data_IF_573511812954
#
_entry.id   IF_573511812954
#
_cell.length_a   1.000
_cell.length_b   1.000
_cell.length_c   1.000
_cell.angle_alpha   90.00
_cell.angle_beta   90.00
_cell.angle_gamma   90.00
#
_symmetry.space_group_name_H-M   'P 1'
#
loop_
_entity.id
_entity.type
_entity.pdbx_description
1 polymer ?
#
# COMPACT_ATOMS: atom_id res chain seq x y z
N UNK A 1 -31.61 24.10 17.89
CA UNK A 1 -31.61 22.75 17.19
C UNK A 1 -30.52 21.82 17.71
N UNK A 2 -29.34 22.01 17.49
CA UNK A 2 -28.19 20.88 17.74
C UNK A 2 -28.26 20.76 19.57
N UNK A 3 -28.33 21.94 20.17
CA UNK A 3 -27.81 22.47 21.78
C UNK A 3 -28.94 22.47 22.24
N UNK A 4 -30.28 22.19 21.97
CA UNK A 4 -31.61 22.51 22.66
C UNK A 4 -31.84 21.94 23.78
N UNK A 5 -31.15 20.36 24.45
CA UNK A 5 -31.09 19.48 25.55
C UNK A 5 -29.83 19.90 26.09
N UNK A 6 -30.77 20.26 27.53
CA UNK A 6 -29.42 20.61 28.79
C UNK A 6 -27.92 19.80 28.61
N UNK A 7 -27.27 19.72 29.08
CA UNK A 7 -25.68 19.21 29.15
C UNK A 7 -25.76 18.00 29.87
N UNK A 8 -26.40 16.83 29.07
CA UNK A 8 -26.19 15.36 29.51
C UNK A 8 -25.22 14.57 28.69
N UNK A 9 -24.79 13.24 29.54
CA UNK A 9 -24.08 12.73 28.77
C UNK A 9 -24.45 12.55 27.94
N UNK A 10 -25.57 11.84 27.20
CA UNK A 10 -25.88 11.54 26.08
C UNK A 10 -25.64 12.48 24.83
N UNK A 11 -26.19 13.82 25.32
CA UNK A 11 -26.12 14.92 24.63
C UNK A 11 -24.68 15.06 23.94
N UNK A 12 -23.58 14.96 24.49
CA UNK A 12 -22.39 15.00 25.12
C UNK A 12 -21.28 14.22 23.90
N UNK A 13 -21.82 12.76 23.79
CA UNK A 13 -21.59 11.71 23.04
C UNK A 13 -21.87 11.51 21.59
N UNK A 14 -23.58 12.50 21.35
CA UNK A 14 -23.83 12.80 19.91
C UNK A 14 -23.28 13.52 19.79
N UNK A 15 -22.93 15.05 20.96
CA UNK A 15 -22.23 16.21 19.81
C UNK A 15 -20.58 15.64 19.28
N UNK A 16 -19.83 14.93 20.08
CA UNK A 16 -18.50 13.99 19.51
C UNK A 16 -18.79 13.39 18.43
N UNK A 17 -19.94 12.92 18.57
CA UNK A 17 -20.10 11.41 17.24
C UNK A 17 -20.42 12.57 16.11
N UNK A 18 -21.02 13.34 16.36
CA UNK A 18 -21.76 14.04 15.23
C UNK A 18 -20.21 14.73 14.70
N UNK A 19 -19.41 15.52 15.07
CA UNK A 19 -17.99 16.29 14.71
C UNK A 19 -17.54 15.10 14.49
N UNK A 20 -17.14 14.23 14.96
CA UNK A 20 -16.52 12.78 14.48
C UNK A 20 -16.49 12.80 13.09
N UNK A 21 -18.01 12.53 12.71
CA UNK A 21 -18.53 12.08 11.57
C UNK A 21 -18.54 13.03 10.54
N UNK A 22 -18.83 14.22 10.72
CA UNK A 22 -18.61 15.79 9.75
C UNK A 22 -16.96 15.75 9.63
N UNK A 23 -16.11 15.18 10.61
CA UNK A 23 -14.33 15.50 10.24
C UNK A 23 -14.11 14.24 9.09
N UNK A 24 -15.21 13.12 9.26
CA UNK A 24 -14.71 11.86 8.98
C UNK A 24 -15.02 11.94 7.03
N UNK A 25 -16.17 12.76 6.80
CA UNK A 25 -16.62 13.36 5.74
C UNK A 25 -15.97 13.50 4.64
N UNK A 26 -15.69 14.95 5.48
CA UNK A 26 -14.22 15.78 4.51
C UNK A 26 -13.00 15.13 4.61
N UNK A 27 -12.67 14.28 5.34
CA UNK A 27 -11.59 13.37 4.95
C UNK A 27 -11.77 12.03 3.91
N UNK A 28 -12.49 11.34 3.85
CA UNK A 28 -13.14 10.38 2.73
C UNK A 28 -13.34 11.08 1.35
N UNK A 29 -13.73 12.56 1.57
CA UNK A 29 -14.39 13.19 0.07
C UNK A 29 -12.87 13.39 -0.61
N UNK A 30 -12.00 13.79 0.19
CA UNK A 30 -10.43 14.56 -0.08
C UNK A 30 -9.57 13.65 -0.75
N UNK A 31 -9.71 12.03 0.16
CA UNK A 31 -9.07 10.92 0.00
C UNK A 31 -9.34 10.35 -1.29
N UNK A 32 -10.35 10.05 -1.61
CA UNK A 32 -11.65 9.87 -2.55
C UNK A 32 -11.20 10.56 -3.66
N UNK A 33 -11.38 11.61 -3.40
CA UNK A 33 -11.26 12.69 -4.41
C UNK A 33 -9.72 12.71 -5.56
N UNK A 34 -8.89 12.78 -3.89
CA UNK A 34 -7.51 12.51 -4.53
C UNK A 34 -6.68 11.31 -5.10
N UNK A 35 -7.36 10.11 -4.61
CA UNK A 35 -7.13 8.61 -5.54
C UNK A 35 -8.14 8.72 -7.21
N UNK A 36 -9.27 9.53 -7.16
CA UNK A 36 -10.04 9.32 -8.61
C UNK A 36 -8.80 10.62 -9.62
N UNK A 37 -8.44 11.72 -9.09
CA UNK A 37 -7.60 12.09 -10.02
C UNK A 37 -6.15 11.83 -10.25
N UNK A 38 -5.47 11.01 -9.28
CA UNK A 38 -4.50 10.26 -9.64
C UNK A 38 -4.34 9.26 -10.85
N UNK A 39 -6.03 8.59 -10.74
CA UNK A 39 -5.98 7.43 -11.72
C UNK A 39 -5.98 8.37 -13.69
N UNK A 40 -5.28 7.62 -13.77
CA UNK A 40 -5.13 7.66 -15.52
C UNK A 40 -6.19 6.79 -16.11
N UNK A 41 -6.88 5.54 -15.57
CA UNK A 41 -8.30 4.77 -16.38
C UNK A 41 -9.33 5.70 -16.40
N UNK A 42 -9.33 6.37 -15.60
CA UNK A 42 -10.57 7.51 -15.77
C UNK A 42 -10.38 8.40 -16.50
N UNK A 43 -11.89 8.67 -17.53
CA UNK A 43 -12.04 10.27 -18.42
C UNK A 43 -12.25 10.98 -17.63
N UNK A 44 -11.80 12.18 -18.19
CA UNK A 44 -12.33 13.39 -17.28
C UNK A 44 -13.50 13.69 -17.05
N UNK A 45 -14.55 13.42 -18.06
CA UNK A 45 -15.84 13.61 -17.67
C UNK A 45 -16.55 12.24 -16.80
N UNK A 46 -15.46 11.26 -16.65
CA UNK A 46 -15.61 10.51 -15.49
C UNK A 46 -15.36 10.79 -14.10
N UNK A 47 -14.53 11.62 -14.07
CA UNK A 47 -13.99 12.14 -12.79
C UNK A 47 -15.32 13.08 -12.49
N UNK A 48 -15.68 14.11 -13.24
CA UNK A 48 -16.87 15.05 -13.17
C UNK A 48 -17.95 14.08 -11.91
N UNK A 49 -18.49 13.36 -13.05
CA UNK A 49 -19.50 12.81 -12.55
C UNK A 49 -19.63 12.13 -11.19
N UNK A 50 -17.85 11.72 -10.92
CA UNK A 50 -18.20 10.89 -9.46
C UNK A 50 -17.64 11.86 -8.46
N UNK A 51 -17.48 12.97 -8.73
CA UNK A 51 -17.57 14.46 -7.84
C UNK A 51 -18.73 14.84 -7.79
N UNK A 52 -19.78 14.99 -8.42
CA UNK A 52 -21.20 15.12 -8.37
C UNK A 52 -21.51 14.10 -7.43
N UNK A 53 -21.22 13.01 -7.86
CA UNK A 53 -22.08 11.81 -6.78
C UNK A 53 -21.69 11.90 -5.36
N UNK A 54 -20.31 12.20 -5.35
CA UNK A 54 -19.86 12.36 -4.03
C UNK A 54 -20.07 13.22 -3.48
N UNK A 55 -20.47 14.54 -3.69
CA UNK A 55 -21.03 15.74 -3.41
C UNK A 55 -22.70 15.41 -2.89
N UNK A 56 -23.31 14.95 -3.83
CA UNK A 56 -24.64 15.02 -3.67
C UNK A 56 -24.97 13.29 -2.62
N UNK A 57 -24.35 12.60 -2.58
CA UNK A 57 -24.89 11.31 -1.95
C UNK A 57 -23.34 10.89 -1.59
N UNK A 58 -22.66 11.41 -0.13
CA UNK A 58 -21.51 11.67 0.42
C UNK A 58 -21.05 9.92 0.70
N UNK A 59 -21.30 9.50 1.48
CA UNK A 59 -21.31 8.26 2.38
C UNK A 59 -21.55 7.14 1.14
N UNK A 60 -22.68 7.16 0.40
CA UNK A 60 -22.71 6.07 -1.00
C UNK A 60 -22.12 6.31 -2.32
N UNK A 61 -21.76 7.38 -2.35
CA UNK A 61 -20.77 7.77 -3.54
C UNK A 61 -19.46 7.46 -2.97
N UNK A 62 -18.47 7.60 -1.62
CA UNK A 62 -17.69 7.04 -1.14
C UNK A 62 -17.99 5.28 -1.37
N UNK A 63 -19.24 4.53 -0.96
CA UNK A 63 -18.70 3.43 -0.97
C UNK A 63 -19.01 2.53 -2.13
N UNK A 64 -19.89 3.28 -3.23
CA UNK A 64 -20.03 3.22 -4.93
C UNK A 64 -18.80 2.79 -5.61
N UNK A 65 -17.91 4.36 -4.95
CA UNK A 65 -16.12 4.22 -5.55
C UNK A 65 -15.46 2.89 -5.07
N UNK A 66 -15.70 2.62 -3.30
CA UNK A 66 -14.91 1.75 -3.05
C UNK A 66 -14.98 0.24 -3.79
N UNK A 67 -16.29 0.19 -4.08
CA UNK A 67 -16.70 -1.38 -4.43
C UNK A 67 -16.39 -1.18 -5.65
N UNK A 68 -16.32 -0.46 -6.48
CA UNK A 68 -16.15 -0.22 -8.25
C UNK A 68 -15.29 -0.45 -8.74
N UNK A 69 -14.08 0.13 -7.62
CA UNK A 69 -12.27 0.81 -7.48
C UNK A 69 -11.75 0.47 -6.79
N UNK A 70 -12.06 -0.43 -5.57
CA UNK A 70 -11.25 -1.35 -4.95
C UNK A 70 -10.14 -2.24 -5.55
N UNK A 71 -10.86 -3.05 -6.46
CA UNK A 71 -10.26 -3.83 -7.06
C UNK A 71 -8.56 -3.88 -7.77
N UNK A 72 -8.82 -2.61 -7.82
CA UNK A 72 -6.91 -1.85 -8.10
C UNK A 72 -6.00 -1.93 -7.20
N UNK A 73 -6.29 -2.00 -6.23
CA UNK A 73 -5.73 -1.65 -4.66
C UNK A 73 -5.09 -3.12 -4.58
N UNK A 74 -5.29 -3.98 -4.24
CA UNK A 74 -5.04 -5.49 -4.14
C UNK A 74 -3.66 -5.61 -5.38
N UNK A 75 -4.40 -5.78 -6.85
CA UNK A 75 -3.72 -6.16 -7.75
C UNK A 75 -2.51 -4.86 -8.11
N UNK A 76 -2.55 -3.61 -7.79
CA UNK A 76 -1.12 -3.07 -7.85
C UNK A 76 -0.08 -3.13 -6.04
N UNK A 77 -0.76 -3.23 -5.45
CA UNK A 77 -0.17 -3.71 -4.22
C UNK A 77 1.20 -4.89 -4.39
N UNK A 78 0.25 -5.96 -4.88
CA UNK A 78 1.36 -7.04 -5.29
C UNK A 78 2.26 -7.33 -6.30
N UNK A 79 1.56 -6.12 -7.62
CA UNK A 79 2.76 -5.69 -8.63
C UNK A 79 3.59 -4.71 -7.94
N UNK A 80 3.35 -3.74 -6.86
CA UNK A 80 4.59 -3.01 -6.19
C UNK A 80 5.69 -4.03 -5.13
N UNK A 81 4.67 -4.65 -4.43
CA UNK A 81 5.24 -5.81 -3.84
C UNK A 81 6.50 -6.94 -4.67
N UNK A 82 6.03 -7.08 -5.43
CA UNK A 82 6.75 -8.07 -6.36
C UNK A 82 7.70 -6.94 -7.34
N UNK A 83 7.70 -6.27 -7.44
CA UNK A 83 8.56 -4.92 -8.27
C UNK A 83 9.96 -4.41 -6.81
N UNK A 84 9.31 -4.22 -6.12
CA UNK A 84 10.19 -4.04 -4.64
C UNK A 84 11.10 -5.42 -4.25
N UNK A 85 10.72 -6.59 -4.53
CA UNK A 85 11.19 -8.05 -4.64
C UNK A 85 12.13 -7.91 -5.13
N UNK A 86 12.09 -7.82 -6.59
CA UNK A 86 13.01 -7.73 -7.64
C UNK A 86 13.69 -6.84 -7.80
N UNK A 87 13.57 -5.21 -7.31
CA UNK A 87 14.55 -4.33 -7.28
C UNK A 87 15.40 -4.45 -5.97
N UNK A 88 14.91 -5.08 -4.93
CA UNK A 88 15.56 -5.86 -3.85
C UNK A 88 16.62 -6.70 -3.86
N UNK A 89 15.93 -7.90 -4.74
CA UNK A 89 16.81 -8.87 -5.82
C UNK A 89 17.72 -8.42 -6.61
N UNK A 90 17.62 -7.22 -7.36
CA UNK A 90 19.03 -7.01 -8.19
C UNK A 90 19.60 -5.62 -7.38
N UNK A 91 19.31 -4.91 -6.23
CA UNK A 91 20.71 -4.31 -5.52
C UNK A 91 20.98 -5.53 -4.31
N UNK A 92 20.48 -6.57 -3.59
CA UNK A 92 21.24 -7.68 -3.09
C UNK A 92 21.74 -8.66 -4.03
N UNK A 93 21.75 -8.39 -5.50
CA UNK A 93 22.95 -8.82 -6.18
C UNK A 93 24.38 -8.29 -5.60
N UNK A 94 24.40 -7.52 -4.26
CA UNK A 94 25.03 -7.88 -3.33
C UNK A 94 25.18 -9.10 -2.33
N UNK A 95 25.63 -10.44 -2.91
CA UNK A 95 27.63 -10.10 -3.55
C UNK A 95 27.66 -11.84 -3.57
N UNK A 96 27.69 -12.19 -4.67
CA UNK A 96 28.26 -12.87 -5.16
C UNK A 96 30.02 -13.03 -4.91
N UNK A 97 30.33 -11.99 -5.27
CA UNK A 97 31.85 -11.69 -5.04
C UNK A 97 31.70 -11.82 -3.26
N UNK A 98 31.16 -11.76 -2.48
CA UNK A 98 31.21 -12.02 -0.50
C UNK A 98 30.80 -13.62 -0.44
N UNK A 99 29.52 -13.72 -1.38
CA UNK A 99 29.43 -14.96 -0.84
C UNK A 99 30.82 -16.40 -1.51
N UNK A 100 31.10 -16.14 -2.35
CA UNK A 100 32.22 -16.75 -3.11
C UNK A 100 33.55 -15.91 -1.90
N UNK A 101 33.88 -15.21 -1.40
CA UNK A 101 34.76 -14.71 -0.60
C UNK A 101 34.55 -15.79 0.88
N UNK A 102 32.87 -15.43 1.09
CA UNK A 102 33.24 -16.18 2.31
C UNK A 102 32.76 -18.02 2.34
N UNK A 103 32.40 -18.50 1.06
CA UNK A 103 33.23 -20.06 0.68
C UNK A 103 34.74 -20.07 0.70
N UNK A 104 35.22 -19.20 0.38
CA UNK A 104 36.90 -19.36 0.23
C UNK A 104 37.13 -19.08 1.67
N UNK A 105 37.24 -18.37 2.64
CA UNK A 105 37.39 -18.78 4.48
C UNK A 105 36.53 -19.74 4.64
N UNK A 106 35.73 -20.21 4.70
CA UNK A 106 35.17 -21.77 4.88
C UNK A 106 36.65 -22.99 3.98
N UNK A 107 36.88 -22.74 3.25
CA UNK A 107 38.15 -23.50 2.43
C UNK A 107 39.17 -23.71 3.02
N UNK A 108 39.30 -22.29 3.09
CA UNK A 108 41.00 -22.35 4.08
C UNK A 108 40.96 -22.31 5.62
N UNK A 109 39.26 -22.38 6.46
CA UNK A 109 39.30 -22.76 7.56
C UNK A 109 39.11 -24.19 7.73
N UNK A 110 39.47 -25.05 6.23
CA UNK A 110 39.25 -26.57 6.07
C UNK A 110 37.50 -27.10 6.94
N UNK A 111 36.74 -26.13 6.99
CA UNK A 111 35.38 -26.89 6.87
C UNK A 111 34.88 -27.51 6.06
N UNK A 112 35.58 -27.12 4.90
CA UNK A 112 34.44 -28.05 3.89
C UNK A 112 36.08 -28.38 2.34
N UNK A 113 35.35 -29.40 2.01
CA UNK A 113 37.07 -29.87 0.88
C UNK A 113 36.58 -29.05 -0.36
N UNK A 114 37.71 -29.32 -0.77
CA UNK A 114 37.89 -28.97 -2.65
C UNK A 114 36.74 -29.14 -2.87
N UNK A 115 36.07 -30.17 -3.09
CA UNK A 115 35.12 -30.90 -4.13
C UNK A 115 33.87 -30.20 -3.97
N UNK A 116 33.70 -30.07 -2.52
CA UNK A 116 32.49 -29.53 -2.08
C UNK A 116 32.37 -27.75 -2.56
N UNK A 117 33.43 -27.17 -1.85
CA UNK A 117 33.81 -25.93 -3.07
C UNK A 117 33.10 -25.51 -4.26
N UNK A 118 33.80 -26.12 -4.56
CA UNK A 118 33.68 -26.30 -6.90
C UNK A 118 32.36 -26.30 -6.83
N UNK A 119 31.38 -27.27 -6.18
CA UNK A 119 30.13 -27.90 -6.46
C UNK A 119 29.65 -26.42 -5.92
N UNK A 120 29.58 -25.67 -4.65
CA UNK A 120 28.99 -24.46 -4.28
C UNK A 120 29.42 -23.45 -5.01
N UNK A 121 30.32 -23.23 -5.62
CA UNK A 121 31.02 -22.19 -6.43
C UNK A 121 30.55 -21.90 -7.61
N UNK A 122 30.27 -23.13 -8.60
CA UNK A 122 29.42 -23.22 -9.35
C UNK A 122 27.60 -23.07 -9.22
N UNK A 123 27.08 -22.82 -8.25
CA UNK A 123 25.84 -22.31 -8.07
C UNK A 123 25.61 -21.10 -8.13
N UNK A 124 26.57 -20.35 -7.68
CA UNK A 124 26.73 -19.16 -6.80
C UNK A 124 27.13 -18.16 -8.49
N UNK A 125 28.14 -18.75 -9.23
CA UNK A 125 28.62 -18.06 -10.28
C UNK A 125 27.82 -18.16 -11.79
N UNK A 126 26.51 -19.30 -11.21
CA UNK A 126 25.17 -19.03 -12.49
C UNK A 126 23.92 -18.31 -12.25
#
# INVERSE_FOLDING_TARGET
MLFEGGFTFANFVTDVFAVFVFILWFWLIITVAGDLFRRHDVSGFGKVLWVILLIILPYIGIFAYLLTQGRGMAERNEARAKQARDDLRHIVGFSAADEIEKLDRLKSAGSISPEEYSRLRSRVVQ
#
